data_IF_763792924976
#
_entry.id   IF_763792924976
#
_cell.length_a   1.000
_cell.length_b   1.000
_cell.length_c   1.000
_cell.angle_alpha   90.00
_cell.angle_beta   90.00
_cell.angle_gamma   90.00
#
_symmetry.space_group_name_H-M   'P 1'
#
loop_
_entity.id
_entity.type
_entity.pdbx_description
1 polymer ?
#
# COMPACT_ATOMS: atom_id res chain seq x y z
N UNK A 1 8.69 -6.71 -17.20
CA UNK A 1 9.53 -4.85 -16.83
C UNK A 1 8.34 -3.85 -17.52
N UNK A 2 8.64 -3.02 -16.56
CA UNK A 2 6.71 -2.14 -16.54
C UNK A 2 7.70 -0.47 -16.78
N UNK A 3 6.75 -0.02 -17.64
CA UNK A 3 7.96 1.49 -18.54
C UNK A 3 6.77 2.45 -17.71
N UNK A 4 7.60 3.67 -16.79
CA UNK A 4 6.57 4.80 -16.69
C UNK A 4 7.28 6.30 -17.64
N UNK A 5 6.47 6.23 -18.70
CA UNK A 5 6.91 7.94 -19.32
C UNK A 5 6.34 9.28 -18.29
N UNK A 6 6.55 9.21 -17.01
CA UNK A 6 6.85 9.99 -16.10
C UNK A 6 7.62 11.04 -15.69
N UNK A 7 7.92 12.24 -16.00
CA UNK A 7 8.48 13.52 -15.99
C UNK A 7 9.25 13.81 -14.22
N UNK A 8 8.55 13.10 -13.70
CA UNK A 8 8.55 13.53 -11.95
C UNK A 8 9.86 12.45 -11.64
N UNK A 9 10.91 13.51 -10.73
CA UNK A 9 11.92 13.07 -10.35
C UNK A 9 12.41 13.12 -9.00
N UNK A 10 11.74 12.12 -8.71
CA UNK A 10 11.83 11.97 -7.04
C UNK A 10 12.76 10.75 -6.82
N UNK A 11 13.18 10.50 -5.19
CA UNK A 11 13.71 9.66 -4.86
C UNK A 11 12.81 8.27 -4.90
N UNK A 12 12.00 8.17 -5.13
CA UNK A 12 10.87 7.04 -5.58
C UNK A 12 10.76 6.78 -6.96
N UNK A 13 10.70 7.19 -7.67
CA UNK A 13 10.65 6.54 -9.32
C UNK A 13 11.84 6.72 -10.36
N UNK A 14 11.29 5.42 -11.07
CA UNK A 14 12.04 4.64 -12.11
C UNK A 14 11.04 4.95 -12.83
N UNK A 15 12.13 4.93 -14.05
CA UNK A 15 11.33 5.24 -16.00
C UNK A 15 11.31 3.96 -16.49
N UNK A 16 11.97 2.44 -15.56
CA UNK A 16 12.25 0.95 -16.11
C UNK A 16 11.88 0.40 -14.68
N UNK A 17 10.61 -0.51 -14.39
CA UNK A 17 11.18 -1.21 -12.86
C UNK A 17 10.16 -2.41 -13.18
N UNK A 18 10.72 -3.57 -12.21
CA UNK A 18 9.96 -4.55 -12.30
C UNK A 18 9.31 -4.65 -11.57
N UNK A 19 7.62 -5.29 -11.83
CA UNK A 19 6.36 -5.36 -11.60
C UNK A 19 5.96 -6.96 -11.53
N UNK A 20 5.38 -7.45 -10.58
CA UNK A 20 4.69 -8.62 -10.37
C UNK A 20 3.30 -8.43 -10.03
N UNK A 21 2.16 -9.11 -11.26
CA UNK A 21 1.12 -8.74 -11.69
C UNK A 21 0.43 -9.93 -11.58
N UNK A 22 -0.55 -10.33 -10.22
CA UNK A 22 -1.48 -11.12 -10.03
C UNK A 22 -2.52 -10.86 -10.79
N UNK A 23 -3.35 -11.74 -11.25
CA UNK A 23 -4.74 -11.66 -11.24
C UNK A 23 -5.77 -13.33 -10.94
N UNK A 24 -6.62 -13.02 -10.54
CA UNK A 24 -7.47 -14.16 -9.92
C UNK A 24 -8.87 -14.16 -10.33
N UNK A 25 -8.96 -15.41 -11.05
CA UNK A 25 -10.74 -15.10 -11.65
C UNK A 25 -11.65 -15.94 -10.19
N UNK A 26 -12.65 -15.31 -10.30
CA UNK A 26 -13.80 -15.61 -9.00
C UNK A 26 -13.57 -14.99 -7.57
N UNK A 27 -12.24 -14.27 -8.10
CA UNK A 27 -11.80 -13.59 -6.57
C UNK A 27 -12.09 -12.05 -6.34
N UNK A 28 -12.74 -12.23 -4.75
CA UNK A 28 -13.09 -10.81 -4.14
C UNK A 28 -12.29 -9.91 -3.76
N UNK A 29 -12.26 -7.91 -3.77
CA UNK A 29 -11.56 -7.77 -2.69
C UNK A 29 -11.04 -8.08 -1.63
N UNK A 30 -11.29 -8.72 -0.85
CA UNK A 30 -11.30 -9.39 0.42
C UNK A 30 -10.07 -10.45 0.48
N UNK A 31 -10.42 -11.48 -0.30
CA UNK A 31 -9.82 -12.23 -0.28
C UNK A 31 -8.58 -12.16 -0.93
N UNK A 32 -8.26 -11.00 -2.06
CA UNK A 32 -7.06 -10.36 -3.08
C UNK A 32 -6.11 -9.76 -1.85
N UNK A 33 -6.98 -8.89 -1.20
CA UNK A 33 -6.23 -8.04 -0.19
C UNK A 33 -5.43 -9.14 1.17
N UNK A 34 -6.38 -10.43 1.78
CA UNK A 34 -5.70 -11.72 2.16
C UNK A 34 -4.32 -12.20 1.68
N UNK A 35 -4.11 -12.23 0.20
CA UNK A 35 -3.23 -12.75 -0.49
C UNK A 35 -1.87 -12.30 -0.61
N UNK A 36 -2.60 -10.58 -0.63
CA UNK A 36 -1.97 -9.77 -0.62
C UNK A 36 -0.76 -9.09 0.39
N UNK A 37 -1.36 -9.20 1.72
CA UNK A 37 -0.87 -9.25 3.10
C UNK A 37 0.29 -10.88 3.48
N UNK A 38 -0.27 -11.82 2.83
CA UNK A 38 0.33 -13.04 2.94
C UNK A 38 1.36 -13.30 2.12
N UNK A 39 1.37 -12.70 1.08
CA UNK A 39 2.40 -12.98 0.18
C UNK A 39 3.50 -11.91 0.63
N UNK A 40 3.60 -10.73 0.75
CA UNK A 40 4.58 -9.96 1.76
C UNK A 40 4.74 -10.32 2.98
N UNK A 41 4.12 -10.75 4.07
CA UNK A 41 4.51 -11.21 5.13
C UNK A 41 6.08 -12.57 4.53
N UNK A 42 5.12 -13.55 3.93
CA UNK A 42 5.83 -14.77 3.45
C UNK A 42 6.95 -14.11 2.73
N UNK A 43 7.55 -13.28 2.00
CA UNK A 43 8.50 -12.63 1.30
C UNK A 43 9.51 -12.14 2.40
N UNK A 44 9.33 -11.14 2.79
CA UNK A 44 9.49 -10.74 4.37
C UNK A 44 10.38 -12.10 5.36
N UNK A 45 9.81 -12.95 5.76
CA UNK A 45 10.01 -14.00 6.52
C UNK A 45 11.23 -14.52 5.55
N UNK A 46 11.13 -15.12 4.40
CA UNK A 46 11.92 -15.92 3.67
C UNK A 46 13.23 -14.88 3.39
N UNK A 47 13.00 -13.73 3.68
CA UNK A 47 14.30 -12.69 3.52
C UNK A 47 15.17 -12.97 5.09
N UNK A 48 14.48 -12.70 6.15
CA UNK A 48 14.29 -12.68 7.91
C UNK A 48 15.44 -14.46 7.35
N UNK A 49 15.16 -15.56 6.88
CA UNK A 49 15.56 -16.56 7.04
C UNK A 49 16.80 -17.19 6.85
N UNK A 50 17.19 -16.75 5.21
CA UNK A 50 17.56 -17.06 4.38
C UNK A 50 18.85 -15.85 4.13
N UNK A 51 18.64 -14.81 4.41
CA UNK A 51 19.76 -13.23 4.06
C UNK A 51 19.95 -12.83 5.02
N UNK A 52 20.38 -13.27 6.24
CA UNK A 52 20.70 -12.79 7.42
C UNK A 52 22.28 -12.10 7.23
N UNK A 53 23.72 -12.39 6.35
CA UNK A 53 24.00 -12.05 6.66
C UNK A 53 24.23 -10.68 5.60
N UNK A 54 23.27 -10.68 4.56
CA UNK A 54 22.78 -9.49 3.79
C UNK A 54 22.23 -8.39 4.67
N UNK A 55 21.54 -8.92 5.65
CA UNK A 55 20.56 -8.04 6.08
C UNK A 55 21.69 -7.08 7.29
N UNK A 56 22.33 -7.94 7.72
CA UNK A 56 23.99 -7.21 8.61
C UNK A 56 24.45 -6.07 7.74
N UNK A 57 24.94 -6.70 6.61
CA UNK A 57 25.35 -5.97 5.90
C UNK A 57 24.95 -4.71 5.34
N UNK A 58 23.72 -4.35 5.32
CA UNK A 58 23.14 -3.43 4.93
C UNK A 58 22.50 -2.56 6.40
N UNK A 59 23.06 -2.90 7.46
CA UNK A 59 22.10 -2.51 8.60
C UNK A 59 21.01 -2.41 9.11
N UNK A 60 20.53 -3.24 8.48
CA UNK A 60 19.24 -3.04 8.21
C UNK A 60 18.05 -3.56 10.02
N UNK A 61 17.51 -3.14 10.27
CA UNK A 61 16.35 -3.76 11.64
C UNK A 61 15.57 -4.71 10.99
N UNK A 62 16.18 -5.65 11.63
CA UNK A 62 15.48 -7.27 11.18
C UNK A 62 14.43 -7.62 12.09
N UNK A 63 14.39 -6.55 13.75
CA UNK A 63 13.18 -6.38 14.67
C UNK A 63 11.64 -5.96 13.73
N UNK A 64 12.28 -4.75 12.91
CA UNK A 64 11.14 -4.15 12.54
C UNK A 64 10.54 -4.82 11.16
N UNK A 65 11.32 -5.35 10.59
CA UNK A 65 10.80 -6.12 9.24
C UNK A 65 10.12 -8.00 10.20
N UNK A 66 10.84 -8.37 10.98
CA UNK A 66 9.63 -9.58 11.63
C UNK A 66 8.58 -8.45 12.10
N UNK A 67 7.96 -7.36 12.68
CA UNK A 67 6.72 -7.07 12.41
C UNK A 67 5.84 -6.73 11.12
N UNK A 68 6.48 -6.78 10.28
CA UNK A 68 5.99 -6.25 9.11
C UNK A 68 5.43 -8.05 8.61
N UNK A 69 6.04 -8.96 9.34
CA UNK A 69 5.30 -10.99 8.78
C UNK A 69 3.81 -10.59 9.80
N UNK A 70 3.89 -9.96 10.71
CA UNK A 70 2.44 -9.81 11.47
C UNK A 70 1.00 -9.73 10.81
N UNK A 71 0.31 -10.50 10.63
CA UNK A 71 -0.91 -10.47 9.74
C UNK A 71 -2.28 -10.80 10.88
N UNK A 72 -3.16 -9.90 10.76
CA UNK A 72 -3.38 -9.53 9.42
C UNK A 72 -2.87 -7.55 9.27
N UNK A 73 -2.64 -7.45 8.37
CA UNK A 73 -2.14 -5.51 8.39
C UNK A 73 -3.66 -5.18 8.48
N UNK A 74 -3.33 -3.89 9.15
CA UNK A 74 -4.45 -2.54 9.20
C UNK A 74 -4.97 -2.67 7.82
N UNK A 75 -6.66 -2.38 7.56
CA UNK A 75 -7.37 -1.78 6.92
C UNK A 75 -8.29 -0.60 7.00
N UNK A 76 -7.86 0.61 6.33
CA UNK A 76 -8.40 1.86 6.68
C UNK A 76 -9.20 2.23 5.57
N UNK A 77 -10.42 2.32 5.55
CA UNK A 77 -10.89 3.37 4.37
C UNK A 77 -10.47 5.10 4.18
N UNK A 78 -10.32 4.97 2.74
CA UNK A 78 -9.92 6.52 2.54
C UNK A 78 -10.92 7.45 3.10
N UNK A 79 -11.54 7.31 3.87
CA UNK A 79 -12.63 8.76 4.16
C UNK A 79 -11.61 8.39 6.00
N UNK A 80 -11.46 7.10 6.50
CA UNK A 80 -10.82 7.62 7.55
C UNK A 80 -9.41 7.95 7.66
N UNK A 81 -8.92 7.12 6.59
CA UNK A 81 -7.12 7.76 6.12
C UNK A 81 -7.48 9.42 6.38
N UNK A 82 -8.22 10.10 5.40
CA UNK A 82 -8.17 11.81 5.21
C UNK A 82 -8.86 12.45 6.80
N UNK A 83 -9.82 11.48 7.50
CA UNK A 83 -10.17 12.08 8.78
C UNK A 83 -8.95 12.29 9.64
N UNK A 84 -7.69 10.92 9.50
CA UNK A 84 -6.73 10.77 10.50
C UNK A 84 -5.40 11.66 10.09
N UNK A 85 -5.45 12.15 9.17
CA UNK A 85 -4.70 12.98 8.29
C UNK A 85 -4.98 14.39 8.92
N UNK A 86 -6.17 14.90 8.83
CA UNK A 86 -7.20 15.75 9.29
C UNK A 86 -6.74 16.39 11.02
N UNK A 87 -7.04 15.42 11.47
CA UNK A 87 -6.84 15.11 12.92
C UNK A 87 -5.70 15.74 13.23
N UNK A 88 -4.33 15.00 12.88
CA UNK A 88 -3.05 15.28 12.52
C UNK A 88 -2.26 16.62 11.80
N UNK A 89 -3.02 17.74 11.31
CA UNK A 89 -2.51 19.11 11.34
C UNK A 89 -2.46 19.04 9.69
N UNK A 90 -2.65 17.72 9.23
CA UNK A 90 -2.70 18.08 7.30
C UNK A 90 -3.79 18.95 6.28
N UNK A 91 -3.42 19.43 5.76
CA UNK A 91 -4.43 20.57 5.24
C UNK A 91 -4.85 19.47 3.82
N UNK A 92 -5.40 18.34 4.03
CA UNK A 92 -5.58 17.53 2.76
C UNK A 92 -7.53 17.50 2.82
N UNK A 93 -7.90 17.80 1.11
CA UNK A 93 -9.34 17.64 1.12
C UNK A 93 -9.83 16.13 0.67
N UNK A 94 -10.57 16.26 0.98
CA UNK A 94 -11.16 14.53 0.31
C UNK A 94 -11.45 14.64 -0.97
N UNK A 95 -11.22 13.60 -1.81
CA UNK A 95 -11.01 13.55 -2.99
C UNK A 95 -10.14 13.79 -3.80
N UNK A 96 -8.71 14.21 -3.20
CA UNK A 96 -7.21 14.04 -3.75
C UNK A 96 -6.40 13.02 -3.62
N UNK A 97 -5.48 13.02 -3.96
CA UNK A 97 -4.43 11.36 -3.79
C UNK A 97 -3.26 12.18 -3.02
N UNK A 98 -3.21 10.87 -2.35
CA UNK A 98 -1.66 11.12 -1.07
C UNK A 98 -0.90 11.77 -1.67
N UNK A 99 -0.21 12.83 -1.20
CA UNK A 99 1.18 13.08 -1.54
C UNK A 99 1.99 12.25 -0.49
N UNK A 100 3.73 12.43 -0.86
CA UNK A 100 4.47 12.02 0.04
C UNK A 100 4.76 12.05 1.20
N UNK A 101 3.82 13.05 1.65
CA UNK A 101 4.10 13.73 3.25
C UNK A 101 2.79 12.90 3.85
N UNK A 102 1.75 13.21 3.39
CA UNK A 102 0.87 12.15 3.95
C UNK A 102 0.94 10.83 4.02
N UNK A 103 1.50 10.28 3.08
CA UNK A 103 1.88 8.66 2.72
C UNK A 103 2.52 8.07 3.84
N UNK A 104 3.85 9.07 4.40
CA UNK A 104 4.78 8.58 4.81
C UNK A 104 4.09 8.90 6.73
N UNK A 105 3.70 9.88 7.15
CA UNK A 105 2.65 9.68 7.83
C UNK A 105 1.83 8.44 8.35
N UNK A 106 0.59 8.33 7.24
CA UNK A 106 0.04 7.08 7.28
C UNK A 106 0.42 5.59 7.20
N UNK A 107 1.92 5.58 6.72
CA UNK A 107 2.87 4.12 7.00
C UNK A 107 3.32 4.55 8.41
N UNK A 108 3.76 5.33 9.01
CA UNK A 108 4.65 5.73 10.24
C UNK A 108 3.93 5.55 11.55
N UNK A 109 2.10 5.94 11.45
CA UNK A 109 1.09 5.56 12.16
C UNK A 109 0.79 4.26 12.56
N UNK A 110 1.17 3.16 11.52
CA UNK A 110 0.88 1.66 11.83
C UNK A 110 2.17 1.63 12.38
N UNK A 111 2.38 0.46 13.52
CA UNK A 111 3.70 -0.08 13.60
C UNK A 111 3.96 -1.54 12.35
N UNK A 112 3.22 -1.66 11.09
CA UNK A 112 3.30 -2.34 10.38
C UNK A 112 2.96 -2.10 8.70
N UNK A 113 2.87 -2.97 7.88
CA UNK A 113 1.99 -2.51 6.46
C UNK A 113 0.75 -2.14 6.34
N UNK A 114 0.14 -1.31 5.54
CA UNK A 114 -1.15 -0.87 5.88
C UNK A 114 -1.79 -0.83 4.51
N UNK A 115 -3.14 -1.20 4.30
CA UNK A 115 -3.86 -1.30 3.73
C UNK A 115 -4.70 0.33 3.65
N UNK A 116 -4.86 0.79 2.60
CA UNK A 116 -6.09 2.10 1.80
C UNK A 116 -7.43 2.18 1.13
N UNK A 117 -8.12 1.34 1.74
CA UNK A 117 -9.51 0.88 0.71
C UNK A 117 -10.30 2.06 0.70
N UNK A 118 -11.17 1.77 -0.55
CA UNK A 118 -12.12 2.37 -1.09
C UNK A 118 -11.63 3.81 -1.07
N UNK A 119 -11.31 4.09 -2.56
CA UNK A 119 -10.44 5.57 -2.90
C UNK A 119 -11.63 5.71 -3.79
N UNK A 120 -11.74 7.18 -3.82
CA UNK A 120 -12.90 8.15 -4.72
C UNK A 120 -12.50 7.70 -6.22
N UNK A 121 -13.15 7.36 -6.80
CA UNK A 121 -13.82 7.29 -7.92
C UNK A 121 -12.72 7.91 -8.84
N UNK A 122 -13.15 8.74 -8.82
CA UNK A 122 -12.62 10.40 -10.04
C UNK A 122 -10.37 10.43 -9.66
N UNK A 123 -10.30 9.46 -9.13
CA UNK A 123 -8.85 9.56 -8.55
C UNK A 123 -8.02 7.92 -9.25
N UNK A 124 -9.18 7.14 -9.60
CA UNK A 124 -8.74 6.16 -9.71
C UNK A 124 -8.99 5.29 -11.13
N UNK A 125 -8.48 4.36 -11.98
CA UNK A 125 -8.22 3.77 -13.09
C UNK A 125 -9.81 3.90 -13.19
N UNK A 126 -10.20 3.79 -15.06
CA UNK A 126 -11.26 3.45 -14.96
C UNK A 126 -11.95 2.06 -14.49
N UNK A 127 -11.03 1.09 -14.80
CA UNK A 127 -11.41 -0.29 -15.06
C UNK A 127 -11.71 -0.94 -13.07
N UNK A 128 -11.62 0.03 -12.20
CA UNK A 128 -11.69 -0.79 -11.00
C UNK A 128 -13.37 -0.57 -10.62
N UNK A 129 -13.43 -1.58 -9.94
CA UNK A 129 -15.28 -1.97 -9.77
C UNK A 129 -15.93 -0.88 -9.08
N UNK A 130 -16.92 -0.74 -9.45
CA UNK A 130 -17.33 0.67 -8.25
C UNK A 130 -18.29 -0.04 -6.90
N UNK A 131 -18.22 1.12 -6.08
CA UNK A 131 -18.60 0.07 -4.50
C UNK A 131 -20.45 0.10 -4.63
N UNK A 132 -20.82 -1.43 -4.11
CA UNK A 132 -21.99 -1.01 -3.84
C UNK A 132 -23.10 -0.63 -3.48
N UNK A 133 -22.55 0.00 -2.76
CA UNK A 133 -23.68 1.14 -2.05
C UNK A 133 -23.45 2.37 -2.44
N UNK A 134 -22.12 2.79 -3.09
CA UNK A 134 -21.58 4.45 -3.19
C UNK A 134 -21.13 4.66 -4.63
N UNK A 135 -21.17 5.97 -5.35
CA UNK A 135 -20.98 5.97 -6.63
C UNK A 135 -19.83 6.83 -6.79
N UNK A 136 -19.56 7.64 -5.51
CA UNK A 136 -18.38 8.49 -5.29
C UNK A 136 -16.97 7.80 -5.05
N UNK A 137 -17.24 6.38 -4.70
CA UNK A 137 -16.12 5.73 -4.11
C UNK A 137 -15.71 4.06 -5.69
N UNK A 138 -14.68 3.50 -5.43
CA UNK A 138 -14.62 2.41 -5.91
C UNK A 138 -13.74 1.21 -5.14
N UNK A 139 -14.00 -0.02 -5.30
CA UNK A 139 -13.46 -0.91 -4.43
C UNK A 139 -12.22 -1.45 -4.93
N UNK A 140 -11.17 -0.77 -4.58
CA UNK A 140 -9.43 -0.53 -4.22
C UNK A 140 -9.21 -0.79 -2.90
N UNK A 141 -7.96 -0.95 -3.31
CA UNK A 141 -7.00 -0.99 -1.91
C UNK A 141 -5.42 -0.01 -2.49
#
# INVERSE_FOLDING_TARGET
PTFRAEKSKTRRHLTEFWMVEPEMAFMHQEESLEIQEAYIAFLIAKVLERNEQELDILERDKDLLRSYTELPYPRVSYDDAIKLLQDNGFDVAWGVDFGSPEETFLANHFAKPVFIVNFPKAIKAFYMKRHATRDDVVISA
#
